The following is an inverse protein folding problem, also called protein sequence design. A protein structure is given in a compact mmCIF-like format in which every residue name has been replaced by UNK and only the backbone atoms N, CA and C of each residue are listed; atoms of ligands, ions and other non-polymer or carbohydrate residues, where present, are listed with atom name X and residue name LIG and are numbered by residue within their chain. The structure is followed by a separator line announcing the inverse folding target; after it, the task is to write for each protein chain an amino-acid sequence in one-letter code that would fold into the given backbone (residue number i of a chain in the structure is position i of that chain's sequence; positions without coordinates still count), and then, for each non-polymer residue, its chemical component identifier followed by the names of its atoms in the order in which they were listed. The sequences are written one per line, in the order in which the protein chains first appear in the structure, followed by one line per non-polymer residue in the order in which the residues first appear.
data_IF_008627885620
#
_entry.id   IF_008627885620
#
_cell.length_a   1.000
_cell.length_b   1.000
_cell.length_c   1.000
_cell.angle_alpha   90.00
_cell.angle_beta   90.00
_cell.angle_gamma   90.00
#
_symmetry.space_group_name_H-M   'P 1'
#
loop_
_entity.id
_entity.type
_entity.pdbx_description
1 polymer ?
#
# COMPACT_ATOMS: atom_id res chain seq x y z
N UNK A 1 -7.92 -32.21 -53.96
CA UNK A 1 -6.62 -31.11 -54.08
C UNK A 1 -7.38 -30.57 -51.88
N UNK A 2 -6.52 -31.59 -50.80
CA UNK A 2 -6.83 -30.89 -49.70
C UNK A 2 -5.48 -29.80 -49.79
N UNK A 3 -6.02 -28.73 -49.29
CA UNK A 3 -5.36 -27.16 -48.49
C UNK A 3 -4.31 -28.05 -47.71
N UNK A 4 -2.63 -28.16 -47.65
CA UNK A 4 -1.76 -28.34 -46.55
C UNK A 4 -1.97 -27.41 -45.26
N UNK A 5 -1.84 -28.68 -44.36
CA UNK A 5 -1.92 -27.94 -43.43
C UNK A 5 -0.86 -26.82 -42.78
N UNK A 6 -0.91 -25.72 -42.91
CA UNK A 6 -0.07 -24.91 -42.52
C UNK A 6 0.68 -25.03 -41.32
N UNK A 7 1.82 -25.55 -41.18
CA UNK A 7 2.83 -25.68 -40.24
C UNK A 7 2.36 -24.63 -39.01
N UNK A 8 1.77 -25.32 -38.07
CA UNK A 8 1.39 -24.47 -36.60
C UNK A 8 3.09 -24.78 -35.85
N UNK A 9 3.99 -23.98 -36.33
CA UNK A 9 5.33 -23.23 -35.72
C UNK A 9 4.89 -23.20 -34.07
N UNK A 10 5.53 -23.91 -33.76
CA UNK A 10 5.72 -24.21 -32.07
C UNK A 10 6.21 -22.67 -31.38
N UNK A 11 5.17 -21.87 -31.25
CA UNK A 11 5.65 -21.04 -30.58
C UNK A 11 5.97 -21.35 -29.14
N UNK A 12 6.91 -21.25 -29.03
CA UNK A 12 7.62 -21.66 -27.24
C UNK A 12 6.79 -20.99 -26.55
N UNK A 13 6.39 -21.12 -25.76
CA UNK A 13 5.18 -20.93 -25.09
C UNK A 13 6.64 -19.97 -24.29
N UNK A 14 6.65 -18.55 -24.08
CA UNK A 14 7.71 -17.64 -23.54
C UNK A 14 6.77 -16.98 -22.32
N UNK A 15 7.84 -18.19 -21.18
CA UNK A 15 7.62 -17.76 -19.83
C UNK A 15 8.30 -16.06 -19.73
N UNK A 16 7.46 -14.91 -19.46
CA UNK A 16 7.82 -13.83 -19.47
C UNK A 16 8.74 -14.29 -18.01
N UNK A 17 9.61 -13.42 -18.24
CA UNK A 17 10.69 -13.30 -16.71
C UNK A 17 10.27 -12.38 -15.80
N UNK A 18 10.15 -12.84 -14.41
CA UNK A 18 9.65 -11.84 -13.70
C UNK A 18 10.65 -10.75 -13.52
N UNK A 19 10.27 -10.11 -13.17
CA UNK A 19 10.19 -8.41 -12.97
C UNK A 19 10.41 -8.24 -11.53
N UNK A 20 9.75 -8.31 -10.42
CA UNK A 20 9.66 -8.94 -8.98
C UNK A 20 9.89 -10.06 -8.26
N UNK A 21 10.32 -10.08 -6.84
CA UNK A 21 10.34 -10.78 -6.38
C UNK A 21 9.89 -10.82 -5.17
N UNK A 22 9.66 -11.17 -3.96
CA UNK A 22 9.11 -11.27 -2.69
C UNK A 22 10.26 -12.39 -2.12
N UNK A 23 10.66 -11.81 -1.52
CA UNK A 23 11.72 -12.80 -0.60
C UNK A 23 11.81 -13.01 0.65
N UNK A 24 11.27 -14.01 1.48
CA UNK A 24 10.95 -14.40 2.83
C UNK A 24 12.67 -14.48 3.65
N UNK A 25 11.99 -14.17 4.94
CA UNK A 25 13.24 -14.51 6.02
C UNK A 25 13.22 -16.14 6.04
N UNK A 26 12.58 -17.12 5.43
CA UNK A 26 13.11 -18.57 5.46
C UNK A 26 13.13 -19.30 4.51
N UNK A 27 14.05 -18.09 3.77
CA UNK A 27 13.96 -18.01 1.97
C UNK A 27 13.29 -19.05 1.01
N UNK A 28 11.97 -18.44 1.22
CA UNK A 28 10.94 -18.86 0.26
C UNK A 28 10.88 -17.51 -0.86
N UNK A 29 10.88 -18.06 -2.18
CA UNK A 29 10.85 -16.93 -2.86
C UNK A 29 9.71 -16.93 -3.98
N UNK A 30 9.36 -16.04 -4.12
CA UNK A 30 8.33 -15.37 -4.92
C UNK A 30 8.51 -14.72 -6.04
N UNK A 31 7.87 -15.37 -7.41
CA UNK A 31 8.27 -14.39 -8.23
C UNK A 31 6.65 -13.75 -9.31
N UNK A 32 6.40 -12.61 -9.41
CA UNK A 32 6.11 -11.54 -9.80
C UNK A 32 6.24 -10.76 -10.88
N UNK A 33 5.12 -9.93 -11.33
CA UNK A 33 4.94 -8.97 -12.22
C UNK A 33 5.50 -7.57 -11.42
N UNK A 34 6.83 -6.83 -11.39
CA UNK A 34 6.84 -5.81 -11.35
C UNK A 34 5.80 -4.44 -11.34
N UNK A 35 5.67 -3.68 -10.34
CA UNK A 35 4.66 -2.37 -10.44
C UNK A 35 5.23 -1.27 -9.68
N UNK A 36 4.65 -0.32 -9.22
CA UNK A 36 5.28 0.64 -8.91
C UNK A 36 6.37 1.51 -8.56
N UNK A 37 7.46 1.56 -7.73
CA UNK A 37 8.90 2.31 -7.33
C UNK A 37 9.78 0.67 -8.17
N UNK A 38 10.86 1.37 -9.02
CA UNK A 38 11.95 0.07 -8.65
C UNK A 38 13.02 0.45 -7.91
N UNK A 39 13.26 -0.68 -7.34
CA UNK A 39 14.17 -0.66 -6.50
C UNK A 39 14.38 -2.04 -5.06
N UNK A 40 14.23 -2.11 -3.82
CA UNK A 40 14.21 -2.81 -2.99
C UNK A 40 14.22 -2.50 -1.53
N UNK A 41 13.49 -3.23 -0.79
CA UNK A 41 12.82 -2.86 0.73
C UNK A 41 12.76 -3.98 1.52
N UNK A 42 13.00 -3.69 2.68
CA UNK A 42 13.10 -4.91 3.77
C UNK A 42 11.52 -4.39 4.13
N UNK A 43 10.87 -4.85 4.64
CA UNK A 43 9.76 -5.06 5.49
C UNK A 43 8.68 -6.24 6.32
N UNK A 44 8.17 -5.98 6.93
CA UNK A 44 7.08 -7.31 7.38
C UNK A 44 5.56 -7.29 6.22
N UNK A 45 5.55 -8.87 6.15
CA UNK A 45 4.06 -8.61 4.90
C UNK A 45 2.94 -9.12 6.13
N UNK A 46 1.98 -7.99 5.69
CA UNK A 46 0.46 -8.20 6.00
C UNK A 46 -0.48 -7.86 4.70
N UNK A 47 -1.35 -8.96 5.19
CA UNK A 47 -3.01 -8.87 4.49
C UNK A 47 -3.76 -7.65 4.64
N UNK A 48 -4.40 -7.68 3.71
CA UNK A 48 -5.59 -6.20 3.93
C UNK A 48 -6.81 -7.47 3.34
N UNK A 49 -8.40 -7.34 3.80
CA UNK A 49 -9.17 -7.78 3.12
C UNK A 49 -10.39 -7.16 2.90
N UNK A 50 -10.35 -5.65 2.94
CA UNK A 50 -11.07 -4.92 2.40
C UNK A 50 -11.20 -4.72 0.71
N UNK A 51 -12.47 -4.61 0.28
CA UNK A 51 -12.88 -4.54 -1.16
C UNK A 51 -12.66 -3.43 -1.63
N UNK A 52 -12.39 -2.38 -0.99
CA UNK A 52 -11.98 -0.80 -1.98
C UNK A 52 -11.20 -0.39 -0.64
N UNK A 53 -10.86 0.74 -1.09
CA UNK A 53 -9.71 1.72 -0.10
C UNK A 53 -8.39 1.40 -0.30
N UNK A 54 -7.88 1.12 -1.75
CA UNK A 54 -6.80 0.78 -1.48
C UNK A 54 -5.41 1.70 -1.38
N UNK A 55 -6.01 2.93 -1.69
CA UNK A 55 -5.41 4.36 -0.93
C UNK A 55 -5.81 4.72 -0.31
N UNK A 56 -6.65 4.31 0.65
CA UNK A 56 -6.45 4.42 2.34
C UNK A 56 -5.56 3.92 2.76
N UNK A 57 -5.64 3.06 2.68
CA UNK A 57 -4.70 1.57 3.41
C UNK A 57 -3.28 1.70 3.22
N UNK A 58 -2.78 1.78 1.94
CA UNK A 58 -1.35 2.19 1.57
C UNK A 58 -1.01 3.35 1.76
N UNK A 59 -1.91 4.39 2.89
CA UNK A 59 -1.47 5.91 3.47
C UNK A 59 -2.00 6.00 5.11
N UNK A 60 -2.35 4.86 5.20
CA UNK A 60 -2.79 4.52 6.11
C UNK A 60 -1.42 4.52 7.61
N UNK A 61 -1.02 5.23 8.06
CA UNK A 61 0.09 5.02 8.70
C UNK A 61 0.50 4.18 10.51
N UNK A 62 -0.94 3.11 10.20
CA UNK A 62 -0.39 1.56 10.82
C UNK A 62 -0.11 0.97 9.91
N UNK A 63 0.25 0.90 8.43
CA UNK A 63 1.05 0.26 7.79
C UNK A 63 2.72 0.65 7.44
N UNK A 64 3.20 1.41 8.17
CA UNK A 64 4.55 1.96 8.15
C UNK A 64 5.83 0.42 8.48
N UNK A 65 6.58 0.72 7.42
CA UNK A 65 7.39 -0.50 7.20
C UNK A 65 7.03 -2.01 7.41
N UNK A 66 5.69 -1.92 6.40
CA UNK A 66 4.69 -2.98 5.94
C UNK A 66 4.64 -3.22 4.79
N UNK A 67 4.78 -4.20 3.70
CA UNK A 67 4.46 -4.74 2.68
C UNK A 67 2.67 -5.18 2.47
N UNK A 68 1.70 -4.85 2.01
CA UNK A 68 0.72 -5.03 2.41
C UNK A 68 0.16 -6.04 1.30
N UNK A 69 -0.60 -7.33 1.26
CA UNK A 69 -1.30 -8.20 0.24
C UNK A 69 -2.21 -7.81 0.79
N UNK A 70 -3.49 -7.19 -0.83
CA UNK A 70 -4.63 -7.27 -0.81
C UNK A 70 -5.12 -8.59 -1.77
N UNK A 71 -6.04 -9.31 -1.01
CA UNK A 71 -6.77 -9.95 -0.99
C UNK A 71 -7.76 -10.23 -2.11
N UNK A 72 -8.39 -8.93 -2.18
CA UNK A 72 -8.92 -8.62 -3.31
C UNK A 72 -8.49 -8.60 -4.54
N UNK A 73 -8.91 -9.28 -5.55
CA UNK A 73 -8.22 -9.78 -6.94
C UNK A 73 -8.28 -8.76 -7.61
N UNK A 74 -9.26 -7.61 -7.99
CA UNK A 74 -9.41 -6.51 -8.68
C UNK A 74 -8.75 -4.80 -7.72
N UNK A 75 -7.72 -4.00 -8.70
CA UNK A 75 -6.90 -3.36 -8.35
C UNK A 75 -7.14 -2.14 -9.25
N UNK A 76 -7.42 -0.86 -8.58
CA UNK A 76 -6.79 -0.22 -10.03
C UNK A 76 -8.44 0.60 -10.51
N UNK A 77 -9.28 0.10 -10.39
CA UNK A 77 -10.64 0.21 -11.37
C UNK A 77 -11.11 1.57 -10.69
N UNK A 78 -10.56 1.94 -9.54
CA UNK A 78 -11.34 3.81 -9.11
C UNK A 78 -10.12 4.35 -9.08
N UNK A 79 -8.88 4.15 -9.50
CA UNK A 79 -8.16 5.39 -9.74
C UNK A 79 -7.39 5.81 -8.29
N UNK A 80 -6.74 6.88 -8.58
CA UNK A 80 -6.39 7.44 -7.11
C UNK A 80 -6.46 8.81 -6.84
N UNK A 81 -6.41 10.08 -6.32
CA UNK A 81 -6.64 11.55 -5.85
C UNK A 81 -6.20 11.75 -4.46
N UNK A 82 -6.18 12.76 -4.59
CA UNK A 82 -5.33 13.36 -3.28
C UNK A 82 -6.10 14.01 -1.90
N UNK A 83 -7.69 13.45 -2.24
CA UNK A 83 -8.84 13.58 -1.31
C UNK A 83 -8.99 11.98 -0.31
N UNK A 84 -8.47 10.62 -0.89
CA UNK A 84 -8.42 9.34 -0.44
C UNK A 84 -7.06 8.92 0.82
N UNK A 85 -6.13 10.77 1.38
CA UNK A 85 -5.28 9.97 1.40
C UNK A 85 -5.27 10.07 3.32
N UNK A 86 -4.86 9.16 4.05
CA UNK A 86 -5.16 8.68 5.44
C UNK A 86 -3.50 9.71 6.26
N UNK A 87 -2.34 9.70 5.81
CA UNK A 87 -1.63 10.50 6.62
C UNK A 87 -1.36 11.94 6.77
N UNK A 88 -1.07 12.21 7.63
CA UNK A 88 -1.65 13.66 7.99
C UNK A 88 -0.23 14.71 7.57
N UNK A 89 0.82 13.90 6.86
CA UNK A 89 1.99 14.33 6.35
C UNK A 89 2.37 13.62 5.46
N UNK A 90 1.95 13.92 4.20
CA UNK A 90 1.59 13.21 2.53
C UNK A 90 3.24 13.28 2.31
N UNK A 91 3.73 14.61 2.90
CA UNK A 91 5.28 14.46 1.93
C UNK A 91 6.15 13.39 2.60
N UNK A 92 5.62 12.79 3.83
CA UNK A 92 7.01 12.50 4.78
C UNK A 92 6.69 10.90 4.36
N UNK A 93 5.21 10.13 3.66
CA UNK A 93 4.97 8.93 2.65
C UNK A 93 4.99 8.09 4.23
N UNK A 94 3.94 8.42 5.01
CA UNK A 94 3.61 7.60 6.64
C UNK A 94 2.51 6.32 5.88
N UNK A 95 3.36 5.18 5.57
CA UNK A 95 2.48 4.27 5.24
C UNK A 95 3.04 2.74 4.95
N UNK A 96 2.19 2.28 4.09
CA UNK A 96 3.10 0.47 3.21
C UNK A 96 3.89 1.73 2.57
N UNK A 97 5.21 0.28 2.17
CA UNK A 97 6.46 0.74 1.66
C UNK A 97 6.41 0.22 1.00
N UNK A 98 5.66 -1.12 0.49
CA UNK A 98 5.11 -2.44 -0.78
C UNK A 98 4.05 -3.24 -0.95
N UNK A 99 3.56 -3.15 -1.71
CA UNK A 99 2.54 -3.96 -2.11
C UNK A 99 2.42 -5.23 -2.71
N UNK A 100 1.39 -6.06 -2.90
CA UNK A 100 1.27 -7.05 -3.37
C UNK A 100 -0.54 -7.16 -3.89
N UNK A 101 -0.75 -7.59 -5.09
CA UNK A 101 -1.76 -7.93 -5.53
C UNK A 101 -1.71 -9.21 -6.81
N UNK A 102 -2.86 -9.48 -7.04
CA UNK A 102 -3.15 -10.39 -7.38
C UNK A 102 -3.29 -10.27 -9.46
N UNK A 103 -4.12 -9.65 -9.44
CA UNK A 103 -3.85 -9.00 -10.31
C UNK A 103 -3.17 -7.70 -11.40
N UNK A 104 -2.99 -7.67 -12.29
CA UNK A 104 -2.76 -6.75 -13.31
C UNK A 104 -3.39 -5.62 -12.62
N UNK A 105 -2.99 -3.91 -12.51
CA UNK A 105 -3.96 -2.80 -12.19
C UNK A 105 -4.76 -2.62 -13.04
N UNK A 106 -5.61 -2.00 -13.23
CA UNK A 106 -6.97 -1.88 -14.45
C UNK A 106 -6.75 -0.79 -14.52
N UNK A 107 -7.19 0.33 -15.74
CA UNK A 107 -7.49 1.19 -16.07
C UNK A 107 -8.49 1.96 -15.18
N UNK A 108 -8.57 3.10 -14.34
CA UNK A 108 -9.55 3.86 -13.81
C UNK A 108 -10.65 3.44 -14.48
N UNK A 109 -11.94 3.80 -13.99
CA UNK A 109 -13.06 4.19 -14.73
C UNK A 109 -13.98 4.59 -13.54
N UNK A 110 -13.78 5.57 -12.87
CA UNK A 110 -14.30 6.00 -11.66
C UNK A 110 -14.09 8.04 -11.68
N UNK A 111 -15.24 8.50 -11.76
CA UNK A 111 -15.19 9.85 -11.86
C UNK A 111 -14.11 10.96 -11.19
N UNK A 112 -13.78 10.21 -9.89
CA UNK A 112 -13.15 10.70 -8.87
C UNK A 112 -11.11 10.82 -9.50
N UNK A 113 -11.61 9.84 -10.24
CA UNK A 113 -10.01 9.58 -10.68
C UNK A 113 -9.25 10.33 -11.05
N UNK A 114 -8.18 10.61 -10.43
CA UNK A 114 -7.39 11.65 -10.92
C UNK A 114 -6.06 11.32 -11.29
N UNK A 115 -5.29 9.80 -11.14
CA UNK A 115 -4.02 9.30 -11.61
C UNK A 115 -4.15 7.88 -11.56
N UNK A 116 -3.37 7.48 -12.60
CA UNK A 116 -3.31 5.64 -12.53
C UNK A 116 -2.82 5.11 -11.00
N UNK A 117 -2.75 4.08 -10.94
CA UNK A 117 -2.66 3.21 -9.61
C UNK A 117 -0.57 3.43 -9.72
N UNK A 118 -0.42 2.78 -10.61
CA UNK A 118 0.96 2.40 -11.18
C UNK A 118 1.60 3.76 -10.92
N UNK A 119 1.13 4.86 -11.35
CA UNK A 119 1.92 6.14 -11.62
C UNK A 119 1.78 6.66 -10.40
N UNK A 120 0.73 6.63 -9.43
CA UNK A 120 0.69 6.94 -8.12
C UNK A 120 1.51 6.42 -7.25
N UNK A 121 1.86 4.97 -7.10
CA UNK A 121 2.99 4.33 -6.70
C UNK A 121 4.04 4.37 -6.93
N UNK A 122 4.57 4.49 -7.62
CA UNK A 122 5.49 5.28 -8.38
C UNK A 122 6.44 6.77 -7.49
N UNK A 123 5.34 7.52 -7.67
CA UNK A 123 5.23 8.69 -7.06
C UNK A 123 5.43 8.64 -5.93
N UNK A 124 5.19 8.14 -4.66
CA UNK A 124 5.58 7.67 -3.68
C UNK A 124 6.41 6.86 -3.35
N UNK A 125 6.96 6.32 -4.30
CA UNK A 125 8.07 5.27 -4.29
C UNK A 125 7.68 3.79 -3.25
N UNK A 126 6.49 3.70 -3.39
CA UNK A 126 6.01 2.00 -3.06
C UNK A 126 6.58 1.16 -4.11
N UNK A 127 7.20 -0.13 -3.59
CA UNK A 127 7.45 -0.94 -4.66
C UNK A 127 6.53 -2.06 -4.71
N UNK A 128 5.78 -2.59 -5.64
CA UNK A 128 5.14 -3.24 -5.55
C UNK A 128 5.37 -4.54 -6.46
N UNK A 129 4.43 -5.48 -6.68
CA UNK A 129 4.49 -6.80 -7.41
C UNK A 129 2.80 -7.06 -7.60
N UNK A 130 2.18 -7.48 -8.87
CA UNK A 130 1.28 -8.73 -9.57
C UNK A 130 0.97 -9.78 -10.15
N UNK A 131 0.23 -10.69 -10.16
CA UNK A 131 0.48 -11.93 -11.00
C UNK A 131 0.86 -13.26 -9.88
N UNK A 132 0.55 -12.77 -8.94
CA UNK A 132 0.81 -14.08 -7.53
C UNK A 132 -0.10 -14.52 -7.39
N UNK A 133 -0.43 -15.81 -6.22
CA UNK A 133 -1.35 -16.50 -5.61
C UNK A 133 -1.89 -15.38 -4.39
N UNK A 134 -2.16 -14.39 -4.00
CA UNK A 134 -2.52 -13.88 -2.96
C UNK A 134 -3.44 -14.14 -2.03
N UNK A 135 -4.26 -15.21 -1.99
CA UNK A 135 -4.75 -15.91 -1.16
C UNK A 135 -3.88 -17.05 -0.45
N UNK A 136 -3.32 -17.81 -1.31
CA UNK A 136 -1.89 -18.94 -0.93
C UNK A 136 -1.33 -18.11 0.30
N UNK A 137 -0.56 -16.97 -0.29
CA UNK A 137 -0.16 -16.21 0.93
C UNK A 137 -0.39 -15.82 2.18
N UNK A 138 -1.53 -15.33 1.63
CA UNK A 138 -2.71 -14.93 3.01
C UNK A 138 -2.87 -15.91 3.76
N UNK A 139 -3.54 -17.29 3.40
CA UNK A 139 -3.13 -18.33 4.16
C UNK A 139 -1.96 -18.83 4.90
N UNK A 140 -0.80 -19.05 3.95
CA UNK A 140 0.45 -18.52 4.61
C UNK A 140 0.51 -17.76 6.14
N UNK A 141 0.71 -16.74 5.58
CA UNK A 141 0.75 -15.95 6.84
C UNK A 141 -0.34 -16.24 8.22
N UNK A 142 -1.63 -16.57 7.64
CA UNK A 142 -2.24 -16.89 8.89
C UNK A 142 -1.89 -17.79 9.46
N UNK A 143 -1.48 -18.86 9.14
CA UNK A 143 -0.83 -20.55 9.95
C UNK A 143 1.07 -19.68 10.90
N UNK A 144 1.37 -19.11 9.94
CA UNK A 144 2.70 -18.70 10.28
C UNK A 144 3.05 -17.58 10.88
N UNK A 145 2.10 -16.70 10.75
CA UNK A 145 2.44 -15.14 11.30
C UNK A 145 3.11 -14.66 10.35
N UNK A 146 3.11 -12.92 10.10
CA UNK A 146 3.23 -12.23 9.66
C UNK A 146 5.03 -12.22 8.98
N UNK A 147 5.80 -12.42 8.18
CA UNK A 147 7.47 -12.63 7.80
C UNK A 147 7.92 -11.81 7.01
N UNK A 148 9.16 -11.85 8.20
CA UNK A 148 9.92 -10.58 7.08
C UNK A 148 10.42 -10.82 5.71
N UNK A 149 10.58 -10.25 5.11
CA UNK A 149 10.76 -10.08 3.80
C UNK A 149 11.69 -8.86 3.10
N UNK A 150 12.00 -9.06 1.89
CA UNK A 150 12.48 -8.22 0.86
C UNK A 150 11.69 -8.32 -0.20
N UNK A 151 10.84 -7.61 -0.95
CA UNK A 151 10.10 -6.88 -1.92
C UNK A 151 10.98 -6.08 -2.66
N UNK A 152 11.11 -6.78 -4.22
CA UNK A 152 12.24 -6.47 -5.12
C UNK A 152 12.06 -5.90 -6.37
N UNK A 153 11.74 -5.13 -7.00
CA UNK A 153 11.33 -4.74 -8.28
C UNK A 153 12.58 -4.10 -9.51
N UNK A 154 13.23 -4.70 -10.47
CA UNK A 154 13.57 -4.83 -11.58
C UNK A 154 13.12 -4.75 -12.77
N UNK A 155 12.62 -3.60 -14.12
CA UNK A 155 11.69 -4.10 -15.25
C UNK A 155 12.43 -5.15 -16.20
N UNK A 156 13.87 -5.22 -15.95
CA UNK A 156 15.19 -6.33 -16.56
C UNK A 156 14.87 -7.28 -16.11
N UNK A 157 14.38 -7.46 -14.88
CA UNK A 157 14.37 -8.98 -13.85
C UNK A 157 15.70 -9.20 -13.75
N UNK A 158 16.92 -8.73 -13.13
CA UNK A 158 17.83 -9.19 -12.93
C UNK A 158 18.34 -8.88 -10.96
N UNK A 159 18.50 -10.13 -10.57
CA UNK A 159 18.15 -10.18 -9.09
C UNK A 159 19.43 -11.14 -8.64
N UNK A 160 20.06 -10.76 -7.77
CA UNK A 160 20.72 -11.35 -6.89
C UNK A 160 20.40 -11.95 -5.86
N UNK A 161 19.80 -13.35 -6.00
CA UNK A 161 18.45 -13.89 -5.38
C UNK A 161 19.16 -14.48 -3.62
N UNK A 162 20.58 -14.43 -3.48
CA UNK A 162 21.28 -14.90 -2.20
C UNK A 162 21.34 -13.26 -1.75
N UNK A 163 21.71 -12.44 -2.10
CA UNK A 163 21.19 -11.07 -1.29
C UNK A 163 20.55 -11.12 -1.06
N UNK A 164 19.30 -11.05 -1.61
CA UNK A 164 17.98 -10.64 -1.22
C UNK A 164 17.32 -11.57 -0.33
N UNK A 165 18.03 -12.98 0.05
CA UNK A 165 18.03 -14.07 0.64
C UNK A 165 18.52 -13.75 2.29
N UNK A 166 20.12 -13.19 1.87
CA UNK A 166 20.80 -12.51 3.19
C UNK A 166 19.96 -11.60 4.39
N UNK A 167 19.72 -10.24 3.20
CA UNK A 167 18.87 -9.35 3.91
C UNK A 167 17.45 -9.15 4.17
N UNK A 168 16.57 -10.24 3.56
CA UNK A 168 15.57 -10.91 4.50
C UNK A 168 16.04 -11.52 5.54
N UNK A 169 17.07 -12.46 6.12
CA UNK A 169 16.90 -12.90 7.30
C UNK A 169 17.28 -12.08 8.02
N UNK A 170 18.44 -11.12 7.36
CA UNK A 170 19.22 -10.09 8.52
C UNK A 170 18.54 -9.22 9.36
N UNK A 171 17.10 -8.74 8.38
CA UNK A 171 16.23 -7.44 8.84
C UNK A 171 15.28 -8.13 10.11
N UNK A 172 15.72 -7.45 11.47
CA UNK A 172 15.17 -7.77 12.82
C UNK A 172 13.57 -7.34 13.05
N UNK A 173 13.45 -7.15 11.99
CA UNK A 173 11.71 -6.81 11.85
C UNK A 173 11.38 -5.50 12.54
N UNK A 174 10.33 -5.51 12.84
CA UNK A 174 9.23 -4.09 13.43
C UNK A 174 9.59 -3.82 14.82
N UNK A 175 9.74 -5.35 15.53
CA UNK A 175 9.92 -5.00 17.14
C UNK A 175 10.93 -4.45 17.29
N UNK A 176 10.78 -3.43 18.56
CA UNK A 176 12.29 -2.79 19.19
C UNK A 176 12.11 -1.27 17.86
N UNK A 177 11.30 -1.32 17.04
CA UNK A 177 11.20 0.21 16.11
C UNK A 177 10.52 1.02 16.74
N UNK A 178 10.80 2.12 17.60
CA UNK A 178 10.21 3.62 17.24
C UNK A 178 9.16 3.92 16.48
N UNK A 179 8.62 2.99 15.93
CA UNK A 179 7.60 3.62 14.94
C UNK A 179 6.64 4.62 15.22
N UNK A 180 6.20 4.58 16.05
CA UNK A 180 4.93 5.87 16.75
C UNK A 180 6.08 7.25 16.16
N UNK A 181 6.99 7.41 16.99
CA UNK A 181 8.03 8.39 16.85
C UNK A 181 8.03 8.86 15.03
N UNK A 182 8.33 7.92 14.25
CA UNK A 182 8.31 8.59 13.05
C UNK A 182 7.32 8.85 12.50
N UNK A 183 5.51 8.45 12.54
CA UNK A 183 4.59 8.27 12.08
C UNK A 183 4.23 9.81 12.86
N UNK A 184 4.26 10.27 13.67
CA UNK A 184 3.77 11.49 14.41
C UNK A 184 4.55 12.72 13.27
N UNK A 185 3.33 13.42 13.71
CA UNK A 185 3.64 14.45 13.05
C UNK A 185 4.85 15.66 14.24
N UNK A 186 5.41 17.05 13.22
CA UNK A 186 6.61 17.17 13.59
C UNK A 186 6.14 18.68 14.80
N UNK A 187 4.68 18.46 14.50
CA UNK A 187 4.37 20.19 15.17
C UNK A 187 2.48 20.34 15.19
N UNK A 188 2.24 20.82 16.44
CA UNK A 188 1.14 20.92 16.62
C UNK A 188 -0.35 21.50 15.62
N UNK A 189 -1.03 20.85 15.37
CA UNK A 189 -2.30 21.44 14.12
C UNK A 189 -3.29 21.37 14.35
N UNK A 190 -4.61 21.98 14.16
CA UNK A 190 -5.93 21.99 14.02
C UNK A 190 -6.47 21.32 13.03
N UNK A 191 -7.32 20.77 13.49
CA UNK A 191 -8.33 19.71 12.73
C UNK A 191 -9.85 20.24 12.53
N UNK A 192 -10.31 20.28 11.27
CA UNK A 192 -11.91 20.90 11.29
C UNK A 192 -12.26 20.20 10.09
N UNK A 193 -11.64 19.44 8.94
CA UNK A 193 -12.50 18.96 8.28
C UNK A 193 -13.50 17.63 8.59
N UNK A 194 -14.73 17.86 8.23
CA UNK A 194 -15.71 16.63 8.86
C UNK A 194 -15.64 15.20 7.70
N UNK A 195 -16.30 14.27 7.86
CA UNK A 195 -16.28 13.26 6.95
C UNK A 195 -16.95 13.20 5.61
N UNK A 196 -16.28 12.76 4.54
CA UNK A 196 -16.58 12.93 3.07
C UNK A 196 -18.27 13.03 2.47
N UNK A 197 -19.24 13.58 2.24
CA UNK A 197 -20.82 12.90 1.95
C UNK A 197 -20.87 13.37 0.50
N UNK A 198 -21.51 12.08 0.32
CA UNK A 198 -21.87 12.26 -1.09
C UNK A 198 -22.54 13.53 -1.57
N UNK A 199 -21.76 13.85 -3.25
CA UNK A 199 -21.85 15.04 -4.07
C UNK A 199 -21.96 16.38 -3.26
N UNK A 200 -21.33 16.27 -2.07
CA UNK A 200 -20.98 17.72 -1.20
C UNK A 200 -19.29 17.62 -0.78
N UNK A 201 -18.82 16.55 -0.90
CA UNK A 201 -17.27 16.57 -0.67
C UNK A 201 -16.79 16.52 1.20
N UNK A 202 -15.83 16.84 1.01
CA UNK A 202 -15.17 17.11 2.15
C UNK A 202 -15.50 18.12 2.84
N UNK A 203 -16.84 19.03 3.96
CA UNK A 203 -17.26 20.38 4.41
C UNK A 203 -15.83 20.75 5.80
N UNK A 204 -16.17 21.50 6.35
CA UNK A 204 -15.68 21.83 7.88
C UNK A 204 -15.80 22.62 8.87
N UNK A 205 -15.76 21.80 9.56
CA UNK A 205 -16.00 22.00 10.76
C UNK A 205 -15.92 23.71 11.43
N UNK A 206 -16.39 24.91 11.67
CA UNK A 206 -16.19 26.54 12.43
C UNK A 206 -15.73 25.86 13.65
N UNK A 207 -14.72 26.57 14.30
CA UNK A 207 -14.07 25.75 15.44
C UNK A 207 -14.51 26.97 16.76
N UNK A 208 -15.64 27.85 15.92
CA UNK A 208 -16.72 28.65 17.22
C UNK A 208 -17.47 27.65 17.33
N UNK A 209 -18.23 27.10 16.50
CA UNK A 209 -19.39 26.65 16.62
C UNK A 209 -19.04 25.02 16.72
N UNK A 210 -17.44 24.37 17.68
CA UNK A 210 -17.53 23.25 18.44
C UNK A 210 -18.41 23.23 19.85
N UNK A 211 -18.77 21.75 19.89
CA UNK A 211 -19.60 21.86 21.65
C UNK A 211 -18.27 21.40 22.21
N UNK A 212 -17.32 20.76 21.54
CA UNK A 212 -16.46 19.87 21.93
C UNK A 212 -14.54 20.26 21.59
N UNK A 213 -13.26 20.13 22.91
CA UNK A 213 -12.45 20.31 22.11
C UNK A 213 -11.58 19.23 22.78
N UNK A 214 -11.64 17.95 21.82
CA UNK A 214 -10.32 16.94 21.62
C UNK A 214 -8.99 17.27 21.49
N UNK A 215 -7.97 16.81 22.20
CA UNK A 215 -6.42 16.58 22.21
C UNK A 215 -5.99 15.49 21.46
N UNK A 216 -5.80 15.07 20.79
CA UNK A 216 -5.31 13.78 20.15
C UNK A 216 -3.69 14.09 20.10
N UNK A 217 -2.81 13.11 21.05
CA UNK A 217 -1.93 12.49 20.86
C UNK A 217 -1.34 11.47 19.11
N UNK A 218 -0.42 12.26 18.57
CA UNK A 218 -0.46 11.74 16.83
C UNK A 218 1.09 10.80 17.09
N UNK A 219 0.53 9.43 17.21
CA UNK A 219 1.47 8.39 17.39
C UNK A 219 0.70 7.52 15.70
N UNK A 220 0.59 8.59 14.58
CA UNK A 220 -0.01 7.98 13.82
C UNK A 220 -0.77 7.54 13.15
N UNK A 221 -2.07 9.16 13.77
CA UNK A 221 -2.84 9.15 13.58
C UNK A 221 -3.54 9.52 12.35
N UNK A 222 -4.66 8.34 11.72
CA UNK A 222 -5.44 8.75 10.57
C UNK A 222 -6.18 9.60 10.14
N UNK A 223 -5.85 10.31 8.85
CA UNK A 223 -7.14 11.99 8.89
C UNK A 223 -8.73 11.59 8.92
N UNK A 224 -9.47 10.14 8.48
CA UNK A 224 -10.64 9.71 9.65
C UNK A 224 -10.82 9.40 10.66
N UNK A 225 -9.84 9.49 11.24
CA UNK A 225 -10.48 9.49 12.95
C UNK A 225 -10.99 11.14 13.14
N UNK A 226 -9.81 11.85 12.88
CA UNK A 226 -10.17 13.33 13.00
C UNK A 226 -11.51 14.13 12.65
N UNK A 227 -11.37 13.53 10.89
CA UNK A 227 -12.95 13.93 10.30
C UNK A 227 -14.20 13.20 10.90
N UNK A 228 -13.98 12.13 12.11
CA UNK A 228 -15.27 11.65 12.93
C UNK A 228 -15.39 12.18 13.74
N UNK A 229 -14.16 13.10 14.83
CA UNK A 229 -14.68 13.56 15.86
C UNK A 229 -15.01 15.00 15.12
N UNK A 230 -14.05 15.23 14.04
CA UNK A 230 -15.02 17.21 13.72
C UNK A 230 -16.35 17.04 13.16
N UNK A 231 -16.86 15.35 12.32
CA UNK A 231 -18.25 15.25 12.13
C UNK A 231 -19.31 15.03 13.17
N UNK A 232 -18.70 14.57 15.07
CA UNK A 232 -19.48 14.68 16.04
C UNK A 232 -19.30 16.29 16.26
N UNK A 233 -19.26 17.57 15.78
CA UNK A 233 -18.70 18.57 16.56
C UNK A 233 -17.47 19.19 17.37
N UNK A 234 -16.65 18.12 17.46
CA UNK A 234 -15.28 18.83 18.43
C UNK A 234 -14.25 18.85 17.27
N UNK A 235 -14.26 20.10 17.99
CA UNK A 235 -12.33 20.53 17.57
C UNK A 235 -11.30 19.92 18.18
N UNK A 236 -10.66 19.84 17.28
CA UNK A 236 -9.75 18.65 17.30
C UNK A 236 -8.01 19.57 17.26
N UNK A 237 -7.52 19.03 18.61
CA UNK A 237 -5.45 20.00 17.87
C UNK A 237 -5.16 18.40 17.75
N UNK A 238 -4.05 18.47 17.41
CA UNK A 238 -3.61 17.07 17.30
C UNK A 238 -1.87 17.84 17.67
N UNK A 239 -1.28 16.77 18.52
CA UNK A 239 -0.19 17.15 19.55
C UNK A 239 0.62 16.22 18.52
N UNK A 240 1.81 16.35 18.42
CA UNK A 240 3.17 15.12 18.26
C UNK A 240 3.41 14.29 19.41
N UNK A 241 3.98 13.48 19.64
CA UNK A 241 4.29 12.21 20.33
C UNK A 241 5.27 12.60 21.41
#
# INVERSE_FOLDING_TARGET
MLPERSDMSTQAWITEKPTALLVLADGTVIEGKGIGAVGRTQAEVCFNTALTGYEEILTDPSYLGQIVTFTFPHIGNIGTNDEDIEDLTPAARHGAVGVIFKADITDPSNYRAVKHLDAWLKARGIIGMCGIDTRALTAWIRENGMPNAVIAHDPNGVFDIEVLKAEAKAWSGLVDLDLAKVASSGQSSQWTQKPWVWNEGYSELDPEDAKYHVVCLDYGVKRNILRLFAGLDCKVTVMPA
#
